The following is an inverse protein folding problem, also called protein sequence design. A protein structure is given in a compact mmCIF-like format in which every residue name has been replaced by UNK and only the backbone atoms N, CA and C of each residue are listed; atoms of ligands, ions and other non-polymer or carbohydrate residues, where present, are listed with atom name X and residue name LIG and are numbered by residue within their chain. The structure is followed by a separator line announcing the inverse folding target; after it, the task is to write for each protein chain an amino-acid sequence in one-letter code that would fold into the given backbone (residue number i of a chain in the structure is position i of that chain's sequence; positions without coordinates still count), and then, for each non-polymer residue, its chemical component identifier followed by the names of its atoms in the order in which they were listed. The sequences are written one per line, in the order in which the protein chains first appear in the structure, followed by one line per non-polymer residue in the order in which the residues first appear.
data_IF_072454775242
#
_entry.id   IF_072454775242
#
_cell.length_a   1.000
_cell.length_b   1.000
_cell.length_c   1.000
_cell.angle_alpha   90.00
_cell.angle_beta   90.00
_cell.angle_gamma   90.00
#
_symmetry.space_group_name_H-M   'P 1'
#
loop_
_entity.id
_entity.type
_entity.pdbx_description
1 polymer ?
#
# COMPACT_ATOMS: atom_id res chain seq x y z
N UNK A 1 -17.65 0.94 1.54
CA UNK A 1 -17.73 2.27 2.38
C UNK A 1 -18.66 2.51 3.59
N UNK A 2 -20.12 2.54 3.23
CA UNK A 2 -21.35 2.67 4.04
C UNK A 2 -20.92 1.63 5.24
N UNK A 3 -20.53 0.12 4.94
CA UNK A 3 -20.45 -0.69 6.25
C UNK A 3 -19.39 -0.70 6.45
N UNK A 4 -18.11 0.06 6.21
CA UNK A 4 -16.98 0.04 6.81
C UNK A 4 -16.88 1.18 7.72
N UNK A 5 -17.40 2.37 7.40
CA UNK A 5 -17.79 3.31 8.13
C UNK A 5 -18.74 3.01 9.52
N UNK A 6 -19.77 2.09 9.53
CA UNK A 6 -20.32 1.58 10.59
C UNK A 6 -19.49 0.74 11.40
N UNK A 7 -18.32 -0.02 10.77
CA UNK A 7 -17.54 -0.63 11.85
C UNK A 7 -16.57 -0.19 12.28
N UNK A 8 -15.92 0.99 11.52
CA UNK A 8 -15.16 1.86 12.18
C UNK A 8 -15.61 2.54 13.65
N UNK A 9 -17.07 2.86 13.31
CA UNK A 9 -17.70 3.73 15.19
C UNK A 9 -18.44 2.84 15.61
N UNK A 10 -18.25 1.73 15.54
CA UNK A 10 -18.35 0.52 16.80
C UNK A 10 -17.36 -0.19 17.60
N UNK A 11 -17.57 0.54 18.70
CA UNK A 11 -16.66 0.16 20.18
C UNK A 11 -16.78 -0.93 20.54
N UNK A 12 -16.04 -2.06 20.19
CA UNK A 12 -16.04 -3.58 20.57
C UNK A 12 -15.24 -3.09 22.18
N UNK A 13 -16.15 -3.86 22.88
CA UNK A 13 -16.15 -4.24 24.34
C UNK A 13 -14.58 -5.15 24.41
N UNK A 14 -13.38 -4.68 25.34
CA UNK A 14 -12.45 -5.44 25.41
C UNK A 14 -12.86 -5.61 26.87
N UNK A 15 -13.20 -7.23 26.42
CA UNK A 15 -13.20 -8.15 27.70
C UNK A 15 -12.35 -9.06 28.24
N UNK A 16 -11.42 -8.99 28.83
CA UNK A 16 -10.14 -9.99 29.24
C UNK A 16 -9.36 -9.49 29.99
N UNK A 17 -8.50 -10.07 31.28
CA UNK A 17 -7.97 -9.13 32.37
C UNK A 17 -6.23 -10.33 31.78
N UNK A 18 -5.27 -9.14 31.92
CA UNK A 18 -3.96 -9.72 31.78
C UNK A 18 -2.86 -8.94 31.23
N UNK A 19 -2.32 -7.56 31.34
CA UNK A 19 -1.01 -7.60 31.34
C UNK A 19 -0.27 -7.45 29.59
N UNK A 20 0.02 -6.84 29.01
CA UNK A 20 1.01 -5.91 28.99
C UNK A 20 1.43 -4.36 28.47
N UNK A 21 1.65 -3.60 29.01
CA UNK A 21 1.83 -2.32 28.29
C UNK A 21 2.33 -2.45 26.83
N UNK A 22 1.63 -1.98 25.93
CA UNK A 22 2.20 -1.41 25.16
C UNK A 22 1.70 -0.18 24.41
N UNK A 23 2.34 0.66 25.06
CA UNK A 23 1.75 2.16 24.69
C UNK A 23 1.52 2.50 23.32
N UNK A 24 0.09 2.79 23.29
CA UNK A 24 -0.84 2.83 22.48
C UNK A 24 -0.40 4.39 21.99
N UNK A 25 -0.03 4.44 20.81
CA UNK A 25 -0.25 5.89 20.03
C UNK A 25 -1.47 6.79 19.79
N UNK A 26 -0.84 8.10 20.74
CA UNK A 26 -2.65 8.76 20.26
C UNK A 26 -3.28 8.93 19.45
N UNK A 27 -4.62 8.83 18.86
CA UNK A 27 -5.12 7.96 17.58
C UNK A 27 -4.76 6.74 16.78
N UNK A 28 -5.09 6.35 17.25
CA UNK A 28 -5.11 4.73 16.37
C UNK A 28 -5.95 3.31 16.14
N UNK A 29 -6.28 2.75 15.19
CA UNK A 29 -6.88 2.04 15.37
C UNK A 29 -6.01 0.53 15.88
N UNK A 30 -6.68 -0.11 16.89
CA UNK A 30 -5.63 -1.27 17.20
C UNK A 30 -5.05 -2.22 16.04
N UNK A 31 -3.97 -2.76 15.91
CA UNK A 31 -3.41 -3.47 14.85
C UNK A 31 -4.10 -4.70 14.71
N UNK A 32 -4.29 -5.64 15.37
CA UNK A 32 -5.80 -6.42 15.00
C UNK A 32 -7.22 -6.19 14.24
N UNK A 33 -7.65 -5.05 15.08
CA UNK A 33 -8.71 -4.62 14.53
C UNK A 33 -8.63 -3.85 13.03
N UNK A 34 -7.43 -3.54 12.48
CA UNK A 34 -7.21 -2.98 11.63
C UNK A 34 -6.53 -3.99 9.96
N UNK A 35 -6.03 -4.92 10.41
CA UNK A 35 -5.69 -6.18 10.04
C UNK A 35 -7.24 -6.71 9.47
N UNK A 36 -7.80 -7.19 10.26
CA UNK A 36 -9.20 -7.33 10.40
C UNK A 36 -10.40 -6.94 9.04
N UNK A 37 -10.26 -5.62 9.53
CA UNK A 37 -10.84 -4.75 8.44
C UNK A 37 -10.52 -4.75 7.07
N UNK A 38 -8.73 -5.09 7.14
CA UNK A 38 -8.28 -5.15 5.61
C UNK A 38 -9.00 -6.10 5.37
N UNK A 39 -8.63 -7.18 5.78
CA UNK A 39 -8.74 -8.84 5.68
C UNK A 39 -10.46 -8.91 5.09
N UNK A 40 -11.51 -8.30 5.99
CA UNK A 40 -12.64 -8.27 5.53
C UNK A 40 -13.08 -7.59 4.16
N UNK A 41 -12.45 -6.62 3.73
CA UNK A 41 -12.81 -5.84 2.77
C UNK A 41 -11.91 -6.52 1.60
N UNK A 42 -10.53 -7.38 1.62
CA UNK A 42 -10.35 -7.61 0.70
C UNK A 42 -11.20 -9.33 0.03
N UNK A 43 -11.82 -9.42 1.09
CA UNK A 43 -12.51 -10.94 0.83
C UNK A 43 -13.48 -10.22 0.16
N UNK A 44 -14.03 -9.06 -0.16
CA UNK A 44 -14.85 -8.50 -1.31
C UNK A 44 -14.53 -8.29 -2.76
N UNK A 45 -13.07 -8.19 -2.50
CA UNK A 45 -12.76 -7.91 -3.57
C UNK A 45 -12.39 -9.12 -4.41
N UNK A 46 -12.23 -10.33 -3.92
CA UNK A 46 -11.74 -11.41 -4.65
C UNK A 46 -12.62 -12.27 -5.98
N UNK A 47 -14.26 -11.75 -5.53
CA UNK A 47 -15.09 -12.06 -6.90
C UNK A 47 -15.42 -10.77 -7.76
N UNK A 48 -14.66 -9.56 -7.47
CA UNK A 48 -14.67 -8.34 -8.27
C UNK A 48 -13.75 -8.55 -9.73
N UNK A 49 -14.62 -7.79 -11.00
CA UNK A 49 -14.26 -7.59 -11.94
C UNK A 49 -12.90 -6.70 -11.84
N UNK A 50 -12.01 -6.70 -12.85
CA UNK A 50 -10.80 -5.75 -13.07
C UNK A 50 -11.45 -4.50 -13.17
N UNK A 51 -12.40 -4.49 -13.38
CA UNK A 51 -13.55 -2.78 -13.75
C UNK A 51 -14.11 -2.12 -12.55
N UNK A 52 -14.37 -3.44 -11.50
CA UNK A 52 -14.79 -3.40 -10.28
C UNK A 52 -13.58 -2.44 -9.45
N UNK A 53 -12.35 -3.33 -9.29
CA UNK A 53 -11.13 -3.01 -8.52
C UNK A 53 -10.75 -1.33 -9.04
N UNK A 54 -10.92 -1.29 -10.61
CA UNK A 54 -10.52 -0.02 -11.11
C UNK A 54 -11.74 1.65 -10.89
N UNK A 55 -12.86 0.94 -10.70
CA UNK A 55 -13.84 1.84 -9.99
C UNK A 55 -13.71 2.25 -8.39
N UNK A 56 -12.94 1.34 -7.82
CA UNK A 56 -12.86 1.31 -6.30
C UNK A 56 -11.77 2.09 -6.11
N UNK A 57 -10.67 2.22 -6.69
CA UNK A 57 -9.23 3.03 -6.47
C UNK A 57 -9.76 4.22 -7.16
N UNK A 58 -10.89 4.24 -8.07
CA UNK A 58 -11.25 5.89 -8.58
C UNK A 58 -11.94 6.59 -7.07
N UNK A 59 -12.18 5.68 -6.27
CA UNK A 59 -13.46 6.08 -4.93
C UNK A 59 -12.29 6.87 -4.35
N UNK A 60 -11.27 5.65 -4.13
CA UNK A 60 -10.30 6.09 -2.95
C UNK A 60 -9.14 7.23 -3.47
N UNK A 61 -8.92 7.57 -4.76
CA UNK A 61 -8.54 8.57 -5.60
C UNK A 61 -9.37 9.95 -4.83
N UNK A 62 -10.67 9.85 -4.97
CA UNK A 62 -11.36 11.22 -4.90
C UNK A 62 -11.66 11.50 -3.31
N UNK A 63 -11.66 10.51 -2.69
CA UNK A 63 -11.70 10.16 -1.17
C UNK A 63 -9.99 11.33 -1.15
N UNK A 64 -8.95 11.19 -1.38
CA UNK A 64 -7.75 11.87 -0.85
C UNK A 64 -7.85 13.07 -1.49
N UNK A 65 -8.06 13.31 -2.91
CA UNK A 65 -8.17 14.65 -3.23
C UNK A 65 -9.41 15.28 -2.90
N UNK A 66 -10.33 14.99 -1.82
CA UNK A 66 -11.25 15.98 -1.12
C UNK A 66 -10.56 16.14 0.12
N UNK A 67 -9.48 15.64 0.52
CA UNK A 67 -8.55 16.40 1.79
C UNK A 67 -8.73 15.11 2.61
N UNK A 68 -9.28 14.33 2.38
CA UNK A 68 -8.80 12.72 3.24
C UNK A 68 -6.95 12.21 3.29
N UNK A 69 -6.94 12.14 3.93
CA UNK A 69 -5.50 12.04 4.82
C UNK A 69 -5.23 10.48 4.23
N UNK A 70 -4.17 9.91 3.41
CA UNK A 70 -3.70 8.46 3.57
C UNK A 70 -3.56 7.59 5.11
N UNK A 71 -3.54 8.05 5.97
CA UNK A 71 -3.63 7.50 7.21
C UNK A 71 -4.98 7.78 7.82
N UNK A 72 -5.99 8.05 6.78
CA UNK A 72 -7.60 7.96 7.57
C UNK A 72 -8.32 6.53 7.04
N UNK A 73 -8.70 6.13 8.04
CA UNK A 73 -9.22 4.61 8.14
C UNK A 73 -9.58 4.26 6.92
N UNK A 74 -10.61 5.04 6.67
CA UNK A 74 -11.52 4.47 5.21
C UNK A 74 -10.62 4.87 3.65
N UNK A 75 -9.76 5.61 3.63
CA UNK A 75 -8.80 5.50 2.33
C UNK A 75 -8.01 4.56 2.83
N UNK A 76 -7.43 4.51 3.90
CA UNK A 76 -6.16 3.25 3.82
C UNK A 76 -6.91 1.98 4.08
N UNK A 77 -7.76 1.94 4.72
CA UNK A 77 -8.40 -0.19 4.34
C UNK A 77 -9.05 -0.15 3.30
N UNK A 78 -9.46 0.68 2.54
CA UNK A 78 -9.89 0.28 1.42
C UNK A 78 -8.55 0.26 -0.07
N UNK A 79 -7.85 1.25 0.53
CA UNK A 79 -6.67 1.16 -0.53
C UNK A 79 -5.53 -0.35 -0.28
N UNK A 80 -5.49 -0.49 0.77
CA UNK A 80 -4.66 -1.04 1.53
C UNK A 80 -5.63 -3.16 0.97
N UNK A 81 -6.51 -2.89 1.21
CA UNK A 81 -7.23 -4.24 0.45
C UNK A 81 -7.20 -4.38 -0.91
N UNK A 82 -7.36 -3.40 -1.47
CA UNK A 82 -7.14 -3.17 -3.02
C UNK A 82 -5.60 -3.82 -3.65
N UNK A 83 -4.68 -3.17 -3.13
CA UNK A 83 -3.01 -3.33 -3.22
C UNK A 83 -2.76 -5.02 -3.09
N UNK A 84 -3.84 -5.37 -1.59
CA UNK A 84 -3.59 -7.00 -1.24
C UNK A 84 -4.61 -7.83 -2.10
N UNK A 85 -5.41 -7.49 -2.96
CA UNK A 85 -6.12 -8.10 -3.72
C UNK A 85 -5.70 -8.27 -5.14
N UNK A 86 -4.94 -6.84 -5.44
CA UNK A 86 -4.21 -6.78 -7.07
C UNK A 86 -2.31 -7.51 -6.68
N UNK A 87 -1.99 -7.61 -5.64
CA UNK A 87 -0.91 -8.70 -5.39
C UNK A 87 -1.57 -10.05 -5.87
N UNK A 88 -2.57 -10.66 -5.10
CA UNK A 88 -2.61 -11.56 -4.97
C UNK A 88 -3.41 -12.15 -6.38
N UNK A 89 -4.03 -11.42 -7.53
CA UNK A 89 -4.01 -11.69 -8.69
C UNK A 89 -2.65 -11.48 -9.53
N UNK A 90 -1.75 -11.03 -9.42
CA UNK A 90 -0.47 -10.88 -10.03
C UNK A 90 0.75 -11.57 -9.83
N UNK A 91 0.04 -12.51 -8.23
CA UNK A 91 1.38 -13.50 -8.01
C UNK A 91 1.03 -14.37 -7.26
N UNK A 92 -0.45 -14.62 -7.32
CA UNK A 92 -1.12 -15.62 -6.68
C UNK A 92 -1.10 -15.66 -4.93
N UNK A 93 0.08 -14.90 -4.33
CA UNK A 93 0.02 -14.69 -2.74
C UNK A 93 -1.00 -13.58 -2.22
N UNK A 94 -1.90 -14.07 -0.92
CA UNK A 94 -2.16 -12.87 -0.46
C UNK A 94 -1.34 -12.80 0.90
N UNK A 95 -1.03 -11.24 0.59
CA UNK A 95 -0.07 -10.40 2.19
C UNK A 95 -0.58 -11.39 2.92
N UNK A 96 0.53 -12.18 4.03
CA UNK A 96 0.24 -12.21 5.26
C UNK A 96 0.08 -10.81 6.10
N UNK A 97 -0.52 -11.22 7.27
CA UNK A 97 -1.24 -10.22 8.33
C UNK A 97 0.51 -9.31 8.73
N UNK A 98 1.53 -10.02 8.95
CA UNK A 98 2.62 -9.16 9.05
C UNK A 98 3.28 -8.28 7.69
N UNK A 99 3.02 -8.49 6.97
CA UNK A 99 3.10 -7.18 5.73
C UNK A 99 1.86 -6.40 5.32
N UNK A 100 0.51 -6.94 5.64
CA UNK A 100 -0.66 -5.51 5.47
C UNK A 100 -0.37 -4.61 6.80
N UNK A 101 0.38 -5.35 8.09
CA UNK A 101 0.75 -4.21 9.73
C UNK A 101 2.27 -3.42 8.94
N UNK A 102 2.93 -4.00 8.30
CA UNK A 102 4.42 -3.17 7.55
C UNK A 102 3.86 -2.25 6.89
N UNK A 103 3.18 -2.04 5.39
CA UNK A 103 2.19 -1.67 4.93
C UNK A 103 1.48 -0.47 5.40
N UNK A 104 0.84 -0.80 6.26
CA UNK A 104 0.15 0.16 7.45
C UNK A 104 1.00 1.10 8.00
N UNK A 105 2.47 0.67 8.71
CA UNK A 105 2.97 2.02 9.51
C UNK A 105 3.60 2.60 8.07
N UNK A 106 4.24 2.10 7.13
CA UNK A 106 4.73 2.62 6.13
C UNK A 106 3.86 3.80 5.86
N UNK A 107 2.36 3.60 5.29
CA UNK A 107 1.73 4.59 5.10
C UNK A 107 1.25 5.38 5.86
N UNK A 108 1.88 5.56 7.06
CA UNK A 108 1.72 6.40 8.31
C UNK A 108 3.08 7.23 8.59
N UNK A 109 4.09 7.36 7.40
CA UNK A 109 5.31 7.94 8.16
C UNK A 109 6.15 7.38 8.77
N UNK A 110 5.89 5.83 8.85
CA UNK A 110 6.35 5.19 10.32
C UNK A 110 7.49 4.13 9.38
N UNK A 111 8.26 4.04 10.63
CA UNK A 111 9.43 3.07 9.87
C UNK A 111 8.86 1.00 10.23
N UNK A 112 8.68 0.42 8.92
CA UNK A 112 8.52 -1.22 9.67
C UNK A 112 9.39 -2.14 9.84
N UNK A 113 9.90 -1.86 10.80
CA UNK A 113 11.16 -3.43 10.78
C UNK A 113 10.64 -4.81 10.96
N UNK A 114 11.27 -5.23 10.14
CA UNK A 114 11.05 -6.54 9.72
C UNK A 114 12.24 -7.69 9.41
N UNK A 115 12.31 -8.95 10.01
CA UNK A 115 13.08 -9.47 9.59
C UNK A 115 13.25 -10.58 8.62
N UNK A 116 14.71 -10.79 7.65
CA UNK A 116 14.54 -11.32 6.61
C UNK A 116 13.93 -12.43 6.48
N UNK A 117 13.41 -12.50 5.02
CA UNK A 117 12.09 -13.22 4.58
C UNK A 117 11.03 -12.94 4.79
N UNK A 118 10.64 -11.97 6.11
CA UNK A 118 8.91 -11.60 6.01
C UNK A 118 8.44 -11.08 4.62
N UNK A 119 9.23 -10.80 3.66
CA UNK A 119 8.47 -9.90 2.83
C UNK A 119 8.26 -8.48 2.60
N UNK A 120 9.54 -8.30 2.97
CA UNK A 120 9.56 -6.78 2.57
C UNK A 120 9.61 -6.15 1.07
N UNK A 121 9.69 -6.48 0.12
CA UNK A 121 9.39 -6.21 -1.12
C UNK A 121 7.80 -6.30 -0.85
N UNK A 122 6.93 -7.10 -0.68
CA UNK A 122 5.41 -7.61 -0.66
C UNK A 122 4.90 -6.27 -0.21
N UNK A 123 5.05 -5.80 0.97
CA UNK A 123 5.06 -5.15 2.03
C UNK A 123 4.76 -3.87 1.72
N UNK A 124 5.71 -3.24 0.83
CA UNK A 124 6.58 -1.95 0.46
C UNK A 124 5.72 -2.05 -0.45
N UNK A 125 5.34 -2.80 -1.40
CA UNK A 125 4.44 -2.55 -2.56
C UNK A 125 2.94 -2.26 -2.37
N UNK A 126 2.80 -3.40 -1.40
CA UNK A 126 1.03 -3.26 -1.12
C UNK A 126 1.09 -2.05 -0.45
N UNK A 127 1.81 -0.53 -0.07
CA UNK A 127 2.30 0.97 0.82
C UNK A 127 2.14 1.35 -0.34
N UNK A 128 3.30 1.26 -1.67
CA UNK A 128 3.28 2.33 -2.71
C UNK A 128 2.40 2.22 -3.69
N UNK A 129 1.67 0.94 -3.86
CA UNK A 129 0.57 1.26 -5.06
C UNK A 129 -0.96 1.81 -3.71
N UNK A 130 -0.99 1.85 -3.27
CA UNK A 130 -1.89 2.69 -2.15
C UNK A 130 -2.03 4.25 -2.08
N UNK A 131 -0.40 4.42 -2.20
CA UNK A 131 -0.20 5.45 -1.60
C UNK A 131 0.13 6.37 -2.88
N UNK A 132 0.63 6.07 -3.99
CA UNK A 132 0.13 6.22 -5.68
C UNK A 132 -1.73 6.67 -6.03
N UNK A 133 -2.13 6.17 -5.20
CA UNK A 133 -3.85 6.60 -5.54
C UNK A 133 -3.82 8.57 -5.10
N UNK A 134 -3.10 8.64 -4.11
CA UNK A 134 -3.28 9.97 -4.01
C UNK A 134 -2.85 11.49 -4.92
N UNK A 135 -1.84 10.29 -5.98
CA UNK A 135 -1.82 11.16 -7.49
C UNK A 135 -0.29 11.77 -6.89
N UNK A 136 0.52 12.14 -6.06
CA UNK A 136 2.54 12.65 -5.85
C UNK A 136 2.83 12.04 -6.71
N UNK A 137 2.92 10.46 -7.33
CA UNK A 137 3.77 9.71 -7.32
C UNK A 137 4.54 9.69 -6.14
N UNK A 138 4.93 8.21 -6.33
CA UNK A 138 5.77 7.49 -5.11
C UNK A 138 6.96 6.91 -5.37
N UNK A 139 8.04 7.32 -5.04
CA UNK A 139 9.74 7.03 -5.03
C UNK A 139 9.43 5.81 -4.00
N UNK A 140 10.00 4.46 -4.96
CA UNK A 140 10.61 3.40 -4.13
C UNK A 140 12.13 3.40 -4.24
N UNK A 141 12.91 3.29 -3.21
CA UNK A 141 14.63 3.57 -3.30
C UNK A 141 15.11 2.38 -2.93
N UNK A 142 15.88 1.56 -3.83
CA UNK A 142 16.52 0.32 -3.49
C UNK A 142 17.86 0.71 -3.63
N UNK A 143 19.19 -0.28 -2.60
CA UNK A 143 20.31 -0.12 -2.55
C UNK A 143 21.01 -0.48 -4.08
N UNK A 144 20.13 -0.57 -4.80
CA UNK A 144 21.11 -1.20 -6.35
C UNK A 144 20.11 -1.25 -7.06
N UNK A 145 20.54 -1.02 -8.28
CA UNK A 145 19.76 -1.51 -9.41
C UNK A 145 18.91 -2.46 -9.96
N UNK A 146 19.93 -3.80 -9.38
CA UNK A 146 18.98 -5.02 -9.84
C UNK A 146 17.84 -4.96 -9.00
N UNK A 147 18.24 -4.61 -7.73
CA UNK A 147 17.11 -4.75 -6.53
C UNK A 147 15.85 -3.87 -7.08
N UNK A 148 16.10 -2.77 -7.39
CA UNK A 148 15.35 -1.62 -7.89
C UNK A 148 14.32 -2.15 -9.19
N UNK A 149 15.56 -2.66 -10.40
CA UNK A 149 14.60 -3.01 -11.44
C UNK A 149 13.57 -4.62 -11.36
N UNK A 150 14.41 -5.59 -10.74
CA UNK A 150 13.45 -6.32 -10.19
C UNK A 150 12.22 -6.29 -9.82
N UNK A 151 12.13 -5.19 -8.21
CA UNK A 151 11.16 -5.01 -7.87
C UNK A 151 9.97 -3.76 -8.62
N UNK A 152 10.52 -3.54 -9.28
CA UNK A 152 9.91 -2.48 -10.31
C UNK A 152 8.74 -3.24 -11.29
N UNK A 153 9.57 -4.30 -12.04
CA UNK A 153 8.57 -5.65 -12.65
C UNK A 153 7.47 -6.13 -12.00
N UNK A 154 7.87 -6.21 -10.66
CA UNK A 154 7.04 -7.27 -9.78
C UNK A 154 5.90 -5.97 -9.09
N UNK A 155 6.22 -4.90 -9.28
CA UNK A 155 5.51 -3.42 -8.69
C UNK A 155 4.45 -3.52 -10.10
N UNK A 156 4.91 -3.31 -11.45
CA UNK A 156 4.50 -2.72 -12.31
C UNK A 156 3.23 -3.95 -12.65
N UNK A 157 3.59 -5.46 -12.57
CA UNK A 157 2.25 -6.05 -12.81
C UNK A 157 1.46 -6.18 -11.78
N UNK A 158 1.49 -5.76 -10.74
CA UNK A 158 0.59 -5.23 -9.61
C UNK A 158 -0.08 -4.24 -9.98
N UNK A 159 0.31 -3.18 -9.83
CA UNK A 159 0.14 -2.13 -10.03
C UNK A 159 -1.21 -1.79 -11.34
N UNK A 160 -0.60 -2.13 -12.62
CA UNK A 160 -1.78 -2.30 -13.64
C UNK A 160 -3.22 -2.99 -13.41
N UNK A 161 -3.08 -3.74 -12.25
CA UNK A 161 -4.74 -4.19 -12.16
C UNK A 161 -5.70 -3.63 -11.67
N UNK A 162 -5.04 -2.12 -11.08
CA UNK A 162 -5.98 -0.99 -10.63
C UNK A 162 -5.59 0.63 -11.17
N UNK A 163 -4.90 -0.02 -12.60
CA UNK A 163 -5.25 1.16 -13.26
C UNK A 163 -4.03 2.50 -12.93
N UNK A 164 -2.54 1.67 -12.54
CA UNK A 164 -1.64 2.66 -11.99
C UNK A 164 -0.30 2.17 -12.97
N UNK A 165 0.49 2.96 -12.88
CA UNK A 165 1.70 2.82 -13.83
C UNK A 165 3.42 2.77 -12.63
N UNK A 166 4.09 2.06 -12.67
CA UNK A 166 5.65 1.96 -11.59
C UNK A 166 6.34 1.42 -12.77
N UNK A 167 7.53 2.21 -12.68
CA UNK A 167 8.52 1.94 -13.41
C UNK A 167 10.17 2.40 -12.76
N UNK A 168 10.99 1.61 -13.21
CA UNK A 168 12.64 1.51 -13.04
C UNK A 168 13.07 2.62 -13.95
N UNK A 169 13.56 3.74 -12.99
CA UNK A 169 15.01 4.69 -13.33
C UNK A 169 16.08 4.46 -13.46
N UNK A 170 16.58 4.13 -14.78
CA UNK A 170 18.06 3.53 -14.68
C UNK A 170 18.88 4.98 -14.55
N UNK A 171 20.18 4.38 -14.57
CA UNK A 171 21.27 5.54 -13.95
C UNK A 171 21.50 6.02 -15.38
N UNK A 172 22.17 7.14 -15.32
CA UNK A 172 22.56 7.62 -16.54
C UNK A 172 21.66 8.08 -17.46
N UNK A 173 20.56 8.26 -17.33
CA UNK A 173 19.50 7.95 -18.72
C UNK A 173 19.43 8.99 -19.27
N UNK A 174 19.12 9.44 -20.65
CA UNK A 174 18.72 10.84 -21.25
C UNK A 174 17.47 10.91 -20.29
N UNK A 175 17.33 12.80 -20.31
CA UNK A 175 15.88 13.22 -19.69
C UNK A 175 15.06 12.39 -20.15
N UNK A 176 14.48 12.43 -21.28
CA UNK A 176 13.47 12.08 -21.43
C UNK A 176 12.88 10.41 -20.65
N UNK A 177 13.84 9.50 -20.66
CA UNK A 177 13.64 8.71 -19.89
C UNK A 177 13.09 8.90 -18.43
N UNK A 178 13.97 10.16 -18.13
CA UNK A 178 14.14 10.17 -16.39
C UNK A 178 12.41 11.22 -16.21
N UNK A 179 12.21 11.86 -17.21
CA UNK A 179 10.62 12.54 -17.08
C UNK A 179 9.67 11.33 -17.57
N UNK A 180 9.47 10.00 -18.06
CA UNK A 180 8.81 9.12 -18.21
C UNK A 180 8.87 8.26 -17.19
N UNK A 181 10.09 7.78 -16.19
CA UNK A 181 9.61 7.26 -15.20
C UNK A 181 9.05 7.90 -14.12
N UNK A 182 9.08 9.47 -13.86
CA UNK A 182 8.86 10.13 -12.80
C UNK A 182 7.06 10.44 -13.25
N UNK A 183 7.10 10.31 -14.51
CA UNK A 183 4.96 10.58 -14.76
C UNK A 183 4.68 9.37 -14.72
N UNK A 184 5.05 8.10 -14.20
CA UNK A 184 4.52 6.69 -13.58
C UNK A 184 3.79 7.02 -12.28
N UNK A 185 3.28 6.42 -11.85
CA UNK A 185 2.52 6.64 -10.11
C UNK A 185 3.50 6.25 -9.27
N UNK A 186 4.40 4.98 -9.80
CA UNK A 186 5.45 4.53 -8.56
C UNK A 186 6.41 4.44 -9.61
N UNK A 187 7.48 5.09 -8.91
CA UNK A 187 9.40 5.15 -9.71
C UNK A 187 9.98 4.41 -8.69
N UNK A 188 10.76 3.06 -9.33
CA UNK A 188 11.98 2.42 -8.59
C UNK A 188 13.36 3.28 -9.05
N UNK A 189 14.17 3.60 -8.10
CA UNK A 189 15.57 4.37 -8.61
C UNK A 189 16.78 3.50 -6.71
N UNK A 190 17.66 4.12 -7.50
CA UNK A 190 18.89 3.81 -6.82
C UNK A 190 18.56 5.37 -5.63
N UNK A 191 19.25 4.97 -4.61
CA UNK A 191 19.60 6.32 -3.40
C UNK A 191 20.41 7.37 -4.51
N UNK A 192 21.39 7.10 -5.46
CA UNK A 192 22.32 7.91 -6.12
C UNK A 192 21.36 8.74 -7.31
N UNK A 193 20.18 7.56 -7.95
CA UNK A 193 19.72 8.17 -8.49
C UNK A 193 18.99 9.38 -8.50
N UNK A 194 17.70 9.00 -7.26
CA UNK A 194 16.98 10.05 -6.95
C UNK A 194 17.54 11.37 -5.89
N UNK A 195 18.77 11.20 -5.73
CA UNK A 195 19.64 12.32 -4.81
C UNK A 195 20.31 13.48 -6.15
N UNK A 196 20.50 12.97 -7.87
CA UNK A 196 20.98 13.92 -8.25
C UNK A 196 20.27 13.98 -9.55
#
# INVERSE_FOLDING_TARGET
MRSLLKRLATPRRTSGPGSSTHTSAPHGIDDEVLVSLIRDETARWETASRAGLVAATGEVRRLLASGAQPEDPVPLVTGLSLSAEAIRRATGYLPYDVQLLAAFALCRNQIAQMQTGEGKTLSAIAAAVYLAMAGHGVHVMTPNTYLAERDAELAAGIAQHLQLSAMFLPEQVEPSQKYAAYDCDITYATNNELGF
#
